data_IF_487470844763
#
_entry.id   IF_487470844763
#
_cell.length_a   1.000
_cell.length_b   1.000
_cell.length_c   1.000
_cell.angle_alpha   90.00
_cell.angle_beta   90.00
_cell.angle_gamma   90.00
#
_symmetry.space_group_name_H-M   'P 1'
#
loop_
_entity.id
_entity.type
_entity.pdbx_description
1 polymer ?
#
# COMPACT_ATOMS: atom_id res chain seq x y z
N UNK A 1 -29.07 15.29 13.76
CA UNK A 1 -27.97 14.61 13.87
C UNK A 1 -27.20 14.77 12.95
N UNK A 2 -25.94 14.66 13.32
CA UNK A 2 -25.14 14.68 11.68
C UNK A 2 -23.84 13.61 11.59
N UNK A 3 -24.51 13.25 10.31
CA UNK A 3 -23.60 12.32 9.77
C UNK A 3 -22.37 13.03 9.50
N UNK A 4 -21.63 12.27 10.14
CA UNK A 4 -20.06 12.64 10.04
C UNK A 4 -19.37 12.02 8.39
N UNK A 5 -18.71 12.97 7.90
CA UNK A 5 -18.31 12.48 6.83
C UNK A 5 -17.49 11.54 7.04
N UNK A 6 -17.13 10.61 5.80
CA UNK A 6 -16.51 9.33 6.11
C UNK A 6 -15.44 8.94 5.21
N UNK A 7 -14.95 10.62 4.61
CA UNK A 7 -13.70 10.13 3.59
C UNK A 7 -12.36 9.95 4.42
N UNK A 8 -11.51 9.57 3.71
CA UNK A 8 -10.00 9.36 4.03
C UNK A 8 -9.74 10.95 5.03
N UNK A 9 -8.75 10.66 6.07
CA UNK A 9 -8.18 11.51 6.56
C UNK A 9 -6.62 10.88 7.03
N UNK A 10 -6.11 12.29 7.24
CA UNK A 10 -4.66 11.87 7.57
C UNK A 10 -4.72 10.83 9.11
N UNK A 11 -5.20 11.12 9.98
CA UNK A 11 -5.28 9.97 10.81
C UNK A 11 -5.53 8.34 10.20
N UNK A 12 -6.77 8.46 9.86
CA UNK A 12 -6.78 6.92 8.31
C UNK A 12 -5.15 6.62 8.47
N UNK A 13 -4.98 7.49 7.54
CA UNK A 13 -3.34 6.82 6.79
C UNK A 13 -2.30 6.82 7.88
N UNK A 14 -2.21 7.27 8.86
CA UNK A 14 -1.92 6.53 9.98
C UNK A 14 -1.84 5.13 10.21
N UNK A 15 -2.97 4.80 10.69
CA UNK A 15 -3.85 3.58 11.09
C UNK A 15 -3.36 3.15 10.20
N UNK A 16 -3.31 3.40 8.98
CA UNK A 16 -3.12 1.87 7.62
C UNK A 16 -1.71 1.92 8.18
N UNK A 17 -0.63 3.08 7.52
CA UNK A 17 0.54 2.43 7.92
C UNK A 17 0.94 1.76 9.29
N UNK A 18 0.62 1.95 10.22
CA UNK A 18 0.51 1.69 11.23
C UNK A 18 0.07 -0.57 11.17
N UNK A 19 -0.62 -0.63 10.60
CA UNK A 19 -1.27 -1.67 10.41
C UNK A 19 -0.31 -2.62 9.28
N UNK A 20 -0.10 -2.16 8.18
CA UNK A 20 1.26 -2.81 7.46
C UNK A 20 2.58 -2.58 8.24
N UNK A 21 2.97 -2.05 8.91
CA UNK A 21 4.15 -2.17 9.55
C UNK A 21 4.07 -3.50 10.77
N UNK A 22 3.40 -3.26 11.34
CA UNK A 22 2.69 -4.53 12.23
C UNK A 22 2.58 -5.87 11.39
N UNK A 23 2.22 -5.71 10.20
CA UNK A 23 2.39 -6.98 9.14
C UNK A 23 0.90 -7.85 9.75
N UNK A 24 0.17 -7.08 10.17
CA UNK A 24 -0.83 -7.51 10.74
C UNK A 24 -2.10 -7.70 9.44
N UNK A 25 -2.34 -9.09 8.94
CA UNK A 25 -3.14 -8.92 7.65
C UNK A 25 -4.48 -8.37 7.70
N UNK A 26 -5.32 -9.35 9.39
CA UNK A 26 -6.37 -9.22 9.64
C UNK A 26 -6.62 -7.33 9.49
N UNK A 27 -5.87 -6.60 10.17
CA UNK A 27 -6.15 -5.19 10.54
C UNK A 27 -5.65 -4.52 9.01
N UNK A 28 -4.98 -4.79 8.94
CA UNK A 28 -5.23 -4.18 7.07
C UNK A 28 -6.38 -4.56 6.01
N UNK A 29 -6.79 -5.56 6.20
CA UNK A 29 -8.15 -6.14 5.09
C UNK A 29 -9.24 -5.16 6.00
N UNK A 30 -9.51 -4.87 7.11
CA UNK A 30 -10.04 -4.14 7.88
C UNK A 30 -10.60 -2.88 7.12
N UNK A 31 -8.92 -2.90 6.82
CA UNK A 31 -9.38 -1.03 5.73
C UNK A 31 -9.70 -1.39 4.63
N UNK A 32 -10.25 -2.10 3.98
CA UNK A 32 -10.29 -2.71 2.53
C UNK A 32 -11.88 -2.70 2.21
N UNK A 33 -12.71 -2.28 1.07
CA UNK A 33 -13.72 -2.76 0.69
C UNK A 33 -13.78 -4.10 0.17
N UNK A 34 -14.70 -4.74 -0.05
CA UNK A 34 -14.98 -6.14 -0.71
C UNK A 34 -14.55 -6.24 -1.84
N UNK A 35 -14.60 -5.07 -2.90
CA UNK A 35 -14.79 -5.30 -4.15
C UNK A 35 -13.22 -4.43 -4.78
N UNK A 36 -12.00 -4.31 -3.61
CA UNK A 36 -11.22 -3.74 -3.84
C UNK A 36 -10.23 -4.12 -4.74
N UNK A 37 -9.63 -3.24 -5.13
CA UNK A 37 -8.43 -3.49 -6.31
C UNK A 37 -7.40 -3.13 -5.72
N UNK A 38 -6.31 -3.57 -5.86
CA UNK A 38 -4.75 -3.51 -5.13
C UNK A 38 -3.89 -3.73 -6.48
N UNK A 39 -3.26 -2.59 -7.40
CA UNK A 39 -2.56 -2.49 -8.42
C UNK A 39 -1.15 -1.89 -7.35
N UNK A 40 -0.61 -3.08 -7.73
CA UNK A 40 1.07 -3.56 -7.69
C UNK A 40 1.86 -2.55 -7.99
N UNK A 41 3.27 -2.38 -7.17
CA UNK A 41 4.87 -1.87 -7.87
C UNK A 41 4.97 -2.66 -9.10
N UNK A 42 5.06 -4.06 -8.90
CA UNK A 42 5.49 -4.70 -10.12
C UNK A 42 4.46 -5.81 -10.25
N UNK A 43 5.07 -5.87 -11.77
CA UNK A 43 4.30 -7.11 -12.51
C UNK A 43 4.60 -6.94 -13.92
N UNK A 44 3.44 -7.60 -14.53
CA UNK A 44 4.12 -7.42 -16.21
C UNK A 44 3.63 -6.76 -16.98
N UNK A 45 2.43 -6.25 -16.64
CA UNK A 45 1.46 -5.15 -16.99
C UNK A 45 2.53 -3.61 -16.64
N UNK A 46 2.38 -2.48 -17.55
CA UNK A 46 2.35 -0.77 -16.66
C UNK A 46 2.00 -1.03 -15.68
N UNK A 47 0.71 -0.99 -15.56
CA UNK A 47 0.04 -0.14 -14.06
C UNK A 47 0.54 -1.45 -12.90
N UNK A 48 1.49 -2.47 -13.12
CA UNK A 48 1.62 -3.54 -12.33
C UNK A 48 1.03 -4.43 -12.00
N UNK A 49 0.91 -5.42 -11.59
CA UNK A 49 -0.29 -6.55 -11.24
C UNK A 49 -1.57 -6.20 -10.63
N UNK A 50 -2.44 -6.35 -11.17
CA UNK A 50 -3.86 -6.32 -10.71
C UNK A 50 -4.37 -6.91 -10.24
N UNK A 51 -4.63 -6.75 -8.56
CA UNK A 51 -5.24 -7.97 -7.59
C UNK A 51 -6.55 -7.17 -7.30
N UNK A 52 -7.72 -8.52 -7.82
CA UNK A 52 -8.86 -7.68 -7.24
C UNK A 52 -9.28 -8.48 -6.37
N UNK A 53 -10.21 -8.00 -5.42
CA UNK A 53 -11.38 -8.84 -4.33
C UNK A 53 -10.34 -8.43 -3.34
N UNK A 54 -11.19 -8.71 -2.05
CA UNK A 54 -10.68 -8.61 -0.92
C UNK A 54 -9.59 -10.03 -0.22
N UNK A 55 -10.42 -11.01 -0.53
CA UNK A 55 -9.98 -12.30 -0.62
C UNK A 55 -8.58 -12.47 -1.41
N UNK A 56 -8.27 -12.07 -2.39
CA UNK A 56 -6.94 -11.96 -3.00
C UNK A 56 -5.69 -10.94 -2.57
N UNK A 57 -6.68 -9.95 -2.27
CA UNK A 57 -5.20 -9.00 -1.88
C UNK A 57 -5.12 -9.42 -0.62
N UNK A 58 -5.70 -10.13 -0.04
CA UNK A 58 -5.24 -10.77 1.65
C UNK A 58 -4.18 -11.68 0.92
N UNK A 59 -4.16 -12.43 0.72
CA UNK A 59 -3.45 -13.70 0.10
C UNK A 59 -2.15 -13.03 -0.49
N UNK A 60 -2.44 -11.89 -1.47
CA UNK A 60 -1.10 -11.56 -1.54
C UNK A 60 -0.28 -10.68 -0.49
N UNK A 61 -1.07 -10.38 0.01
CA UNK A 61 -0.28 -9.54 1.38
C UNK A 61 0.35 -10.46 2.61
N UNK A 62 -0.29 -11.92 2.47
CA UNK A 62 0.19 -12.80 3.76
C UNK A 62 1.38 -13.26 2.72
N UNK A 63 1.38 -13.58 1.75
CA UNK A 63 2.37 -14.29 1.07
C UNK A 63 3.36 -13.89 1.01
N UNK A 64 3.62 -11.88 0.46
CA UNK A 64 4.60 -11.11 0.57
C UNK A 64 5.12 -10.77 2.17
N UNK A 65 4.50 -10.76 3.00
CA UNK A 65 5.08 -10.99 4.84
C UNK A 65 5.98 -11.98 5.13
N UNK A 66 5.67 -13.48 4.23
CA UNK A 66 6.19 -14.56 4.98
C UNK A 66 7.69 -14.18 3.98
N UNK A 67 7.64 -13.78 2.65
CA UNK A 67 8.51 -13.49 1.91
C UNK A 67 9.82 -12.92 2.48
N UNK A 68 9.19 -11.30 2.89
CA UNK A 68 9.73 -10.46 3.75
C UNK A 68 9.33 -9.92 4.56
N UNK A 69 9.60 -10.94 5.43
CA UNK A 69 9.07 -10.84 6.88
C UNK A 69 9.57 -9.13 7.51
N UNK A 70 10.81 -8.69 7.19
CA UNK A 70 11.03 -7.49 7.98
C UNK A 70 10.53 -6.21 7.14
N UNK A 71 9.22 -6.35 6.39
CA UNK A 71 8.92 -5.21 5.22
C UNK A 71 8.70 -4.34 6.30
N UNK A 72 9.53 -2.68 5.79
CA UNK A 72 8.63 -1.70 6.80
C UNK A 72 8.68 -0.95 5.57
N UNK A 73 7.59 0.42 6.12
CA UNK A 73 7.39 1.78 5.61
C UNK A 73 7.44 2.56 6.41
N UNK A 74 8.61 3.43 5.67
CA UNK A 74 8.96 5.19 6.87
C UNK A 74 8.36 5.82 6.30
N UNK A 75 7.41 6.65 6.78
CA UNK A 75 6.72 7.66 5.91
C UNK A 75 6.85 8.93 5.94
N UNK A 76 7.17 9.65 4.50
CA UNK A 76 7.41 10.85 4.68
C UNK A 76 6.59 11.80 4.54
N UNK A 77 5.47 11.87 4.18
CA UNK A 77 4.43 12.20 3.77
C UNK A 77 2.74 11.79 3.79
N UNK A 78 2.01 12.40 4.26
CA UNK A 78 0.50 11.98 3.36
C UNK A 78 -0.20 13.24 2.86
N UNK A 79 -0.77 12.85 2.41
CA UNK A 79 -2.42 14.24 2.25
C UNK A 79 -3.17 13.56 1.44
N UNK A 80 -4.60 14.45 1.31
CA UNK A 80 -5.83 14.04 1.84
C UNK A 80 -5.94 15.02 0.79
N UNK A 81 -7.12 14.41 -0.69
CA UNK A 81 -7.70 15.29 -1.42
C UNK A 81 -9.05 14.73 -2.02
N UNK A 82 -10.62 14.98 -1.42
CA UNK A 82 -11.59 14.70 -1.13
C UNK A 82 -11.90 12.72 -1.30
N UNK A 83 -12.12 11.93 -2.32
CA UNK A 83 -12.06 10.69 -1.54
C UNK A 83 -10.59 9.78 -2.33
N UNK A 84 -9.25 11.08 -2.38
CA UNK A 84 -8.25 10.37 -3.10
C UNK A 84 -7.16 10.77 -1.46
N UNK A 85 -6.28 9.68 -1.35
CA UNK A 85 -5.02 10.31 -0.69
C UNK A 85 -3.85 9.63 -1.44
N UNK A 86 -2.75 10.10 -0.90
CA UNK A 86 -1.28 9.64 -0.94
C UNK A 86 -0.72 9.77 0.33
N UNK A 87 0.08 8.61 0.23
CA UNK A 87 1.54 8.34 1.27
C UNK A 87 2.73 7.82 0.72
N UNK A 88 3.63 9.02 0.71
CA UNK A 88 5.04 9.02 0.75
C UNK A 88 5.53 8.31 1.37
N UNK A 89 6.44 7.00 1.05
CA UNK A 89 7.37 6.23 2.23
C UNK A 89 8.61 5.87 1.60
N UNK A 90 9.66 5.34 2.28
CA UNK A 90 10.42 4.62 1.78
C UNK A 90 10.26 3.27 2.30
N UNK A 91 10.33 1.80 1.74
CA UNK A 91 10.65 0.98 2.12
C UNK A 91 11.36 0.22 2.04
N UNK A 92 11.63 -0.39 2.82
CA UNK A 92 12.71 -1.55 3.26
C UNK A 92 12.38 -2.95 3.55
N UNK A 93 13.66 -3.59 3.24
CA UNK A 93 13.13 -5.00 3.84
C UNK A 93 14.08 -6.03 3.32
N UNK A 94 14.39 -7.66 3.25
CA UNK A 94 14.86 -8.22 2.53
C UNK A 94 14.09 -9.64 2.53
N UNK A 95 14.54 -9.68 0.97
CA UNK A 95 13.37 -11.14 0.67
C UNK A 95 13.92 -12.30 1.34
N UNK A 96 13.45 -13.50 1.13
CA UNK A 96 13.84 -14.88 1.30
C UNK A 96 14.87 -15.10 -0.02
N UNK A 97 14.68 -14.77 -1.22
CA UNK A 97 15.97 -14.75 -2.21
C UNK A 97 17.32 -13.64 -2.06
N UNK A 98 17.16 -13.18 -0.94
CA UNK A 98 18.17 -12.00 -0.37
C UNK A 98 18.15 -10.90 -1.35
N UNK A 99 17.17 -10.64 -2.07
CA UNK A 99 17.18 -8.94 -2.42
C UNK A 99 16.77 -8.26 -1.46
N UNK A 100 17.70 -7.01 -1.51
CA UNK A 100 17.64 -6.35 -0.25
C UNK A 100 16.55 -5.21 -1.43
N UNK A 101 15.21 -4.45 -0.16
CA UNK A 101 14.52 -3.72 -0.90
C UNK A 101 14.78 -2.36 -0.24
N UNK A 102 14.77 -1.27 -0.96
CA UNK A 102 15.20 -0.03 -1.03
C UNK A 102 14.76 1.32 -0.97
N UNK A 103 13.48 1.35 -1.07
CA UNK A 103 12.93 1.77 -2.37
C UNK A 103 12.22 3.21 -1.67
N UNK A 104 12.17 4.29 -2.43
CA UNK A 104 11.13 5.94 -2.40
C UNK A 104 9.90 5.14 -3.43
N UNK A 105 8.71 5.33 -2.64
CA UNK A 105 7.74 5.33 -3.26
C UNK A 105 6.10 5.47 -2.42
N UNK A 106 5.14 5.30 -3.16
CA UNK A 106 3.63 6.37 -2.92
C UNK A 106 2.47 5.22 -3.14
N UNK A 107 2.00 5.31 -1.98
CA UNK A 107 0.79 4.98 -2.45
C UNK A 107 -0.41 6.17 -3.23
N UNK A 108 -1.25 5.69 -4.03
CA UNK A 108 -2.18 6.58 -4.60
C UNK A 108 -3.66 5.86 -4.30
N UNK A 109 -4.45 6.75 -3.31
CA UNK A 109 -5.63 5.78 -3.15
C UNK A 109 -7.13 6.27 -3.46
N UNK A 110 -7.57 5.84 -3.71
CA UNK A 110 -9.23 6.32 -3.39
C UNK A 110 -9.74 5.36 -2.66
N UNK A 111 -11.01 6.14 -2.27
CA UNK A 111 -11.50 4.93 -1.14
C UNK A 111 -13.16 5.57 -1.67
N UNK A 112 -13.59 4.38 -0.99
CA UNK A 112 -15.30 4.66 -0.60
C UNK A 112 -15.65 4.77 1.03
N UNK A 113 -16.23 5.99 1.01
CA UNK A 113 -16.02 6.45 2.66
C UNK A 113 -14.56 6.50 3.32
N UNK A 114 -14.42 5.09 4.44
CA UNK A 114 -13.03 4.93 5.50
C UNK A 114 -12.49 3.82 4.58
N UNK A 115 -12.94 3.34 3.80
CA UNK A 115 -12.82 2.26 3.22
C UNK A 115 -11.45 2.14 1.53
N UNK A 116 -10.83 1.71 1.70
CA UNK A 116 -9.71 1.50 0.61
C UNK A 116 -10.79 0.65 -0.61
N UNK A 117 -10.76 1.43 -1.80
CA UNK A 117 -11.33 0.51 -3.33
C UNK A 117 -10.12 0.75 -3.76
N UNK A 118 -9.59 1.61 -4.18
CA UNK A 118 -8.30 1.07 -5.02
C UNK A 118 -6.81 1.33 -4.46
N UNK A 119 -5.92 1.06 -4.08
CA UNK A 119 -4.41 1.29 -3.38
C UNK A 119 -3.96 1.02 -4.88
N UNK A 120 -2.99 2.15 -5.49
CA UNK A 120 -1.84 1.91 -6.72
C UNK A 120 -0.62 2.15 -6.02
N UNK A 121 0.04 1.25 -6.11
CA UNK A 121 1.29 1.26 -5.36
C UNK A 121 2.32 1.51 -6.68
N UNK A 122 3.56 2.87 -6.49
CA UNK A 122 4.22 2.98 -7.48
C UNK A 122 5.50 3.13 -6.65
N UNK A 123 7.05 2.45 -6.54
CA UNK A 123 8.61 2.51 -6.61
C UNK A 123 9.36 3.25 -7.03
N UNK A 124 10.03 3.75 -7.23
CA UNK A 124 10.94 4.32 -7.92
C UNK A 124 11.91 3.33 -8.17
N UNK A 125 12.39 3.51 -9.68
CA UNK A 125 13.07 2.49 -10.17
C UNK A 125 14.64 2.79 -9.70
N UNK A 126 15.53 1.82 -9.26
CA UNK A 126 16.73 1.73 -8.72
C UNK A 126 17.19 1.43 -9.63
N UNK A 127 18.60 1.68 -10.13
CA UNK A 127 19.32 1.20 -11.30
C UNK A 127 20.80 1.38 -10.83
N UNK A 128 21.84 0.43 -11.01
CA UNK A 128 23.09 0.39 -10.53
C UNK A 128 23.90 1.74 -11.76
N UNK A 129 23.34 1.29 -12.86
CA UNK A 129 23.37 2.27 -14.36
C UNK A 129 23.00 3.02 -14.76
N UNK A 130 24.02 4.59 -14.29
CA UNK A 130 23.55 5.75 -14.76
C UNK A 130 23.01 5.80 -16.79
N UNK A 131 21.54 5.98 -16.69
CA UNK A 131 21.35 5.91 -18.05
C UNK A 131 20.79 7.30 -19.39
N UNK A 132 20.95 7.86 -18.22
CA UNK A 132 20.40 9.74 -18.44
C UNK A 132 21.81 10.81 -19.16
#
# INVERSE_FOLDING_TARGET
MIETATGPSIELLLDINAAFNARDVDRIMSFFEEDATFLMARGPEPSGRRVHGKAAIRKVLADRFKVISDMRWDHIEHFVAGNRAVSVWMVTGTSADGEALNYQGCDIYEFRGAKILNKDTYWKIVEQKDRL
#
